data_IF_442931423454
#
_entry.id   IF_442931423454
#
_cell.length_a   1.000
_cell.length_b   1.000
_cell.length_c   1.000
_cell.angle_alpha   90.00
_cell.angle_beta   90.00
_cell.angle_gamma   90.00
#
_symmetry.space_group_name_H-M   'P 1'
#
loop_
_entity.id
_entity.type
_entity.pdbx_description
1 polymer ?
#
# COMPACT_ATOMS: atom_id res chain seq x y z
N UNK A 1 -58.08 37.41 -2.30
CA UNK A 1 -56.94 36.93 -1.14
C UNK A 1 -56.31 35.78 -1.38
N UNK A 2 -55.18 35.47 -1.92
CA UNK A 2 -54.58 34.12 -2.26
C UNK A 2 -52.87 33.52 -1.13
N UNK A 3 -53.19 32.84 -0.41
CA UNK A 3 -52.57 32.65 0.60
C UNK A 3 -51.45 31.80 -0.16
N UNK A 4 -50.43 32.23 -0.29
CA UNK A 4 -48.90 31.33 -0.95
C UNK A 4 -48.14 30.87 -0.11
N UNK A 5 -48.61 29.63 0.36
CA UNK A 5 -47.64 28.69 1.44
C UNK A 5 -46.37 28.41 1.19
N UNK A 6 -45.46 28.72 1.85
CA UNK A 6 -43.89 28.62 0.64
C UNK A 6 -43.22 27.55 2.28
N UNK A 7 -43.32 26.08 1.53
CA UNK A 7 -42.70 25.51 2.44
C UNK A 7 -41.42 25.02 2.21
N UNK A 8 -40.38 25.72 3.62
CA UNK A 8 -39.02 26.08 2.87
C UNK A 8 -38.51 24.15 3.51
N UNK A 9 -38.20 23.21 2.57
CA UNK A 9 -37.62 22.11 3.28
C UNK A 9 -36.09 22.51 3.12
N UNK A 10 -35.62 22.60 4.80
CA UNK A 10 -34.12 22.16 5.22
C UNK A 10 -33.89 21.20 5.04
N UNK A 11 -32.67 20.40 4.10
CA UNK A 11 -32.16 19.77 3.74
C UNK A 11 -30.66 19.77 4.52
N UNK A 12 -30.92 19.07 5.94
CA UNK A 12 -29.71 18.93 6.64
C UNK A 12 -29.10 18.28 6.14
N UNK A 13 -27.94 18.49 5.15
CA UNK A 13 -26.49 17.61 5.02
C UNK A 13 -25.66 17.90 6.27
N UNK A 14 -26.11 16.97 7.10
CA UNK A 14 -25.03 16.61 7.95
C UNK A 14 -23.39 15.74 7.45
N UNK A 15 -22.74 16.39 6.61
CA UNK A 15 -21.81 15.38 6.35
C UNK A 15 -20.83 15.45 7.52
N UNK A 16 -21.28 14.07 8.02
CA UNK A 16 -20.44 13.01 8.40
C UNK A 16 -18.81 13.21 7.89
N UNK A 17 -17.84 14.36 8.83
CA UNK A 17 -16.63 14.65 8.63
C UNK A 17 -15.80 12.83 9.00
N UNK A 18 -15.86 12.05 8.21
CA UNK A 18 -15.19 11.15 8.15
C UNK A 18 -13.67 11.62 7.91
N UNK A 19 -12.80 11.37 9.03
CA UNK A 19 -11.64 12.07 8.20
C UNK A 19 -11.01 11.14 7.07
N UNK A 20 -11.00 12.14 6.21
CA UNK A 20 -10.37 11.39 4.90
C UNK A 20 -8.97 10.80 5.29
N UNK A 21 -9.02 9.50 4.55
CA UNK A 21 -7.54 8.78 5.26
C UNK A 21 -6.49 9.15 4.08
N UNK A 22 -5.43 9.57 4.53
CA UNK A 22 -4.27 9.84 3.57
C UNK A 22 -3.49 8.41 3.97
N UNK A 23 -3.52 8.32 2.64
CA UNK A 23 -2.64 7.15 2.05
C UNK A 23 -1.10 6.94 1.66
N UNK A 24 -1.04 8.30 1.15
CA UNK A 24 0.28 8.56 0.21
C UNK A 24 1.19 8.54 1.72
N UNK A 25 2.16 7.93 0.95
CA UNK A 25 3.78 8.67 2.19
C UNK A 25 4.76 7.40 2.02
N UNK A 26 5.98 7.53 3.22
CA UNK A 26 6.44 5.94 3.27
C UNK A 26 6.04 5.66 4.97
N UNK A 27 6.31 4.41 4.78
CA UNK A 27 5.98 4.09 6.24
C UNK A 27 6.78 2.90 6.41
N UNK A 28 7.80 2.25 7.62
CA UNK A 28 8.56 1.77 7.96
C UNK A 28 8.21 0.82 9.26
N UNK A 29 8.93 0.01 9.21
CA UNK A 29 8.79 -0.95 10.80
C UNK A 29 10.25 -1.84 10.72
N UNK A 30 10.80 -1.73 12.27
CA UNK A 30 12.54 -1.98 12.26
C UNK A 30 13.22 -0.81 12.27
N UNK A 31 14.71 -1.60 12.79
CA UNK A 31 15.51 0.10 12.22
C UNK A 31 16.56 -0.24 11.70
N UNK A 32 17.04 -1.86 12.13
CA UNK A 32 18.59 -1.96 11.10
C UNK A 32 17.91 -3.92 10.82
N UNK A 33 18.60 -4.01 10.10
CA UNK A 33 18.80 -5.69 9.66
C UNK A 33 19.64 -6.11 11.08
N UNK A 34 20.36 -5.71 11.09
CA UNK A 34 21.28 -6.54 12.23
C UNK A 34 20.03 -6.94 13.59
N UNK A 35 19.74 -5.81 14.07
CA UNK A 35 18.32 -6.22 15.38
C UNK A 35 17.30 -6.44 14.72
N UNK A 36 16.81 -7.02 13.97
CA UNK A 36 15.45 -7.67 13.08
C UNK A 36 15.48 -7.46 11.90
N UNK A 37 13.81 -7.98 11.71
CA UNK A 37 13.11 -7.82 10.32
C UNK A 37 12.87 -6.30 10.21
N UNK A 38 13.25 -5.91 8.88
CA UNK A 38 12.90 -4.30 8.65
C UNK A 38 12.05 -4.26 7.30
N UNK A 39 11.22 -3.34 7.00
CA UNK A 39 10.38 -3.03 5.98
C UNK A 39 10.11 -1.56 5.15
N UNK A 40 10.20 -1.05 4.34
CA UNK A 40 9.57 0.28 3.84
C UNK A 40 8.71 0.00 2.89
N UNK A 41 8.06 0.85 2.50
CA UNK A 41 7.09 0.52 2.03
C UNK A 41 6.61 2.26 1.75
N UNK A 42 6.73 2.79 0.31
CA UNK A 42 6.38 4.14 -0.12
C UNK A 42 4.66 3.87 -1.20
N UNK A 43 3.84 4.84 -1.25
CA UNK A 43 3.10 4.52 -1.60
C UNK A 43 2.24 5.86 -2.10
N UNK A 44 1.71 5.87 -3.53
CA UNK A 44 2.22 6.92 -4.41
C UNK A 44 -0.17 6.66 -4.71
N UNK A 45 -0.43 7.81 -4.42
CA UNK A 45 -2.03 8.11 -5.02
C UNK A 45 -2.01 8.27 -6.38
N UNK A 46 -2.57 6.88 -7.25
CA UNK A 46 -2.43 7.19 -8.83
C UNK A 46 -4.09 7.19 -9.09
N UNK A 47 -5.15 7.50 -8.28
CA UNK A 47 -6.60 7.30 -8.65
C UNK A 47 -7.26 7.57 -7.24
N UNK A 48 -8.43 7.95 -7.34
CA UNK A 48 -9.33 7.65 -6.18
C UNK A 48 -9.72 6.48 -6.04
N UNK A 49 -9.31 5.76 -6.60
CA UNK A 49 -10.03 4.14 -6.28
C UNK A 49 -8.32 3.22 -6.11
N UNK A 50 -7.19 3.76 -6.45
CA UNK A 50 -5.80 3.07 -6.67
C UNK A 50 -4.54 3.68 -6.32
N UNK A 51 -3.74 2.84 -5.78
CA UNK A 51 -2.36 3.22 -5.18
C UNK A 51 -1.63 2.24 -5.69
N UNK A 52 -0.82 3.33 -6.33
CA UNK A 52 0.91 2.42 -6.39
C UNK A 52 1.39 2.21 -5.02
N UNK A 53 2.31 0.88 -5.09
CA UNK A 53 3.60 1.18 -3.77
C UNK A 53 4.52 0.34 -4.38
N UNK A 54 5.69 0.56 -3.80
CA UNK A 54 7.05 -0.33 -3.48
C UNK A 54 7.13 -0.57 -2.51
N UNK A 55 7.32 -2.04 -2.53
CA UNK A 55 7.58 -2.97 -0.83
C UNK A 55 8.87 -3.16 -0.65
N UNK A 56 9.66 -2.97 0.51
CA UNK A 56 11.07 -3.85 0.50
C UNK A 56 10.76 -4.33 1.76
N UNK A 57 11.57 -5.61 1.75
CA UNK A 57 11.19 -6.55 3.17
C UNK A 57 13.12 -6.98 3.30
N UNK A 58 13.04 -7.16 4.41
CA UNK A 58 14.29 -7.74 4.83
C UNK A 58 13.81 -8.54 6.04
N UNK A 59 14.73 -10.08 5.87
CA UNK A 59 14.66 -11.15 7.34
C UNK A 59 15.19 -10.62 8.64
N UNK A 60 16.29 -9.60 8.76
CA UNK A 60 17.68 -9.74 9.38
C UNK A 60 18.31 -10.47 9.01
N UNK A 61 18.89 -10.78 10.23
CA UNK A 61 20.56 -11.18 10.66
C UNK A 61 20.25 -12.76 10.72
N UNK A 62 20.88 -13.73 10.67
CA UNK A 62 22.12 -13.69 9.61
C UNK A 62 22.32 -13.51 8.54
N UNK A 63 20.79 -14.29 7.72
CA UNK A 63 21.21 -14.47 5.96
C UNK A 63 20.72 -13.13 5.58
N UNK A 64 19.96 -12.28 6.25
CA UNK A 64 20.08 -10.91 5.81
C UNK A 64 19.22 -10.89 4.08
N UNK A 65 18.62 -11.88 4.08
CA UNK A 65 17.27 -12.56 2.57
C UNK A 65 16.64 -11.15 2.59
N UNK A 66 16.33 -10.27 1.25
CA UNK A 66 15.35 -9.42 0.97
C UNK A 66 15.19 -9.54 -0.23
N UNK A 67 13.72 -8.73 -0.45
CA UNK A 67 13.17 -8.80 -1.90
C UNK A 67 11.97 -7.54 -1.94
N UNK A 68 11.95 -6.92 -3.11
CA UNK A 68 11.06 -5.84 -2.95
C UNK A 68 9.53 -6.45 -3.73
N UNK A 69 8.96 -5.37 -3.97
CA UNK A 69 8.07 -6.07 -4.91
C UNK A 69 6.99 -4.47 -5.25
N UNK A 70 6.47 -4.57 -6.80
CA UNK A 70 6.13 -3.21 -6.88
C UNK A 70 4.81 -3.55 -7.37
N UNK A 71 4.01 -2.64 -7.45
CA UNK A 71 2.01 -2.96 -7.70
C UNK A 71 1.21 -2.00 -7.20
N UNK A 72 -0.29 -2.26 -7.94
CA UNK A 72 -1.03 -1.41 -7.80
C UNK A 72 -2.17 -2.06 -6.90
N UNK A 73 -2.40 -1.21 -5.32
CA UNK A 73 -3.78 -1.68 -5.14
C UNK A 73 -5.05 -0.95 -5.03
N UNK A 74 -6.23 -1.68 -5.34
CA UNK A 74 -7.29 -1.15 -4.96
C UNK A 74 -7.69 -1.12 -3.92
N UNK A 75 -8.26 0.21 -3.72
CA UNK A 75 -9.32 0.64 -2.64
C UNK A 75 -10.49 0.31 -2.70
N UNK A 76 -11.22 -0.75 -1.98
CA UNK A 76 -12.13 -1.11 -1.71
C UNK A 76 -13.72 -0.56 -0.62
N UNK A 77 -12.53 0.14 0.25
CA UNK A 77 -13.27 0.46 1.36
C UNK A 77 -12.28 1.98 2.09
N UNK A 78 -13.00 2.71 3.05
CA UNK A 78 -12.23 3.48 3.27
C UNK A 78 -11.05 2.66 4.24
N UNK A 79 -9.76 3.23 3.99
CA UNK A 79 -8.75 2.56 4.58
C UNK A 79 -8.07 1.09 4.73
N UNK A 80 -8.79 1.03 3.00
CA UNK A 80 -9.05 -1.24 3.40
C UNK A 80 -8.49 -0.82 1.61
N UNK A 81 -7.37 -1.74 1.27
CA UNK A 81 -6.92 -1.58 -0.25
C UNK A 81 -6.54 -3.64 -0.44
N UNK A 82 -6.28 -3.83 -1.40
CA UNK A 82 -5.82 -5.14 -1.79
C UNK A 82 -5.01 -5.06 -3.22
N UNK A 83 -3.93 -6.12 -2.87
CA UNK A 83 -3.31 -6.19 -4.46
C UNK A 83 -3.52 -7.97 -4.38
N UNK A 84 -3.60 -8.31 -5.56
CA UNK A 84 -3.65 -9.99 -5.90
C UNK A 84 -2.65 -9.78 -7.48
N UNK A 85 -1.75 -10.04 -7.52
CA UNK A 85 -0.70 -11.17 -8.58
C UNK A 85 -0.84 -12.53 -8.80
N UNK A 86 -1.21 -13.01 -9.39
CA UNK A 86 -1.46 -14.63 -9.64
C UNK A 86 -0.48 -14.56 -11.22
N UNK A 87 0.15 -15.91 -11.50
CA UNK A 87 0.98 -16.07 -12.85
C UNK A 87 1.36 -17.62 -12.23
N UNK A 88 0.83 -18.35 -13.05
CA UNK A 88 0.49 -19.35 -12.73
C UNK A 88 1.78 -20.42 -13.59
N UNK A 89 2.17 -19.86 -14.38
CA UNK A 89 3.46 -20.03 -14.72
C UNK A 89 4.56 -20.05 -14.28
N UNK A 90 5.07 -19.25 -13.22
CA UNK A 90 6.21 -19.51 -12.33
C UNK A 90 5.34 -19.74 -10.93
N UNK A 91 4.47 -19.97 -10.58
CA UNK A 91 3.47 -20.36 -9.15
C UNK A 91 3.33 -19.56 -8.55
N UNK A 92 3.41 -18.07 -8.84
CA UNK A 92 3.08 -16.99 -7.70
C UNK A 92 1.73 -17.13 -7.87
N UNK A 93 1.95 -17.30 -6.51
CA UNK A 93 -0.23 -16.54 -6.00
C UNK A 93 0.56 -15.45 -4.78
N UNK A 94 0.93 -14.54 -4.77
CA UNK A 94 0.77 -13.22 -4.06
C UNK A 94 -1.02 -12.38 -4.34
N UNK A 95 -1.36 -12.32 -2.56
CA UNK A 95 -1.97 -11.51 -2.65
C UNK A 95 -2.32 -10.67 -1.26
N UNK A 96 -2.30 -9.44 -1.02
CA UNK A 96 -1.81 -8.81 0.32
C UNK A 96 -3.06 -8.10 0.88
N UNK A 97 -3.48 -7.62 1.86
CA UNK A 97 -4.09 -7.26 2.11
C UNK A 97 -4.11 -5.89 2.81
N UNK A 98 -4.16 -4.38 2.64
CA UNK A 98 -3.55 -3.41 3.25
C UNK A 98 -4.81 -2.47 4.54
N UNK A 99 -4.48 -2.57 5.95
CA UNK A 99 -5.29 -1.44 6.55
C UNK A 99 -4.64 -0.32 6.75
N UNK A 100 -5.19 0.82 6.60
CA UNK A 100 -3.91 2.08 6.80
C UNK A 100 -5.06 2.83 8.41
N UNK A 101 -4.78 3.71 8.46
CA UNK A 101 -5.20 4.64 9.56
C UNK A 101 -3.86 5.93 9.29
N UNK A 102 -4.39 7.18 9.66
CA UNK A 102 -3.73 8.47 9.64
C UNK A 102 -1.69 7.99 9.72
N UNK A 103 -1.59 7.05 10.56
CA UNK A 103 -0.10 6.83 11.07
C UNK A 103 0.35 5.63 11.11
N UNK A 104 -0.20 4.37 10.29
CA UNK A 104 -0.20 3.34 10.52
C UNK A 104 -0.42 2.28 9.35
N UNK A 105 -0.11 1.51 8.93
CA UNK A 105 -0.23 0.43 7.58
C UNK A 105 0.17 -1.03 8.09
N UNK A 106 -1.04 -1.50 8.24
CA UNK A 106 -0.79 -3.18 8.66
C UNK A 106 -0.81 -3.99 6.61
N UNK A 107 -0.09 -4.48 6.95
CA UNK A 107 -0.12 -5.60 5.72
C UNK A 107 -0.40 -6.86 6.13
N UNK A 108 -0.96 -7.53 5.50
CA UNK A 108 -1.44 -8.90 5.59
C UNK A 108 -1.46 -9.80 4.29
N UNK A 109 -0.60 -11.43 4.50
CA UNK A 109 -1.07 -12.14 3.35
C UNK A 109 -2.53 -12.43 3.48
N UNK A 110 -3.27 -12.94 2.32
CA UNK A 110 -4.37 -13.34 2.31
C UNK A 110 -4.09 -15.02 2.21
N UNK A 111 -5.74 -15.41 2.92
CA UNK A 111 -5.26 -16.94 3.20
C UNK A 111 -5.38 -17.58 2.02
N UNK A 112 -4.27 -18.48 1.81
CA UNK A 112 -3.87 -19.56 0.74
C UNK A 112 -2.95 -18.99 -0.31
N UNK A 113 -2.33 -17.74 0.31
CA UNK A 113 -1.48 -17.00 -0.70
C UNK A 113 -0.19 -16.76 -0.17
N UNK A 114 0.93 -16.83 -1.15
CA UNK A 114 2.42 -16.84 -0.65
C UNK A 114 2.83 -15.75 -0.21
N UNK A 115 4.24 -15.56 0.00
CA UNK A 115 4.85 -14.49 0.30
C UNK A 115 5.70 -13.69 -0.52
N UNK A 116 5.14 -13.61 -1.91
CA UNK A 116 5.21 -12.80 -2.93
C UNK A 116 6.75 -12.91 -3.68
N UNK A 117 7.16 -13.86 -3.66
CA UNK A 117 8.37 -14.01 -4.25
C UNK A 117 9.33 -13.90 -3.49
N UNK A 118 9.68 -13.20 -2.32
CA UNK A 118 11.29 -12.08 -1.50
C UNK A 118 12.22 -12.78 -1.60
N UNK A 119 12.49 -14.08 -1.44
CA UNK A 119 13.32 -14.76 -1.37
C UNK A 119 13.25 -15.69 -0.08
N UNK A 120 14.02 -16.52 0.63
CA UNK A 120 14.11 -17.19 1.24
C UNK A 120 13.75 -16.84 2.67
N UNK A 121 12.22 -16.90 3.46
CA UNK A 121 12.18 -16.49 5.00
C UNK A 121 11.81 -14.98 4.89
N UNK A 122 11.30 -14.41 4.01
CA UNK A 122 11.12 -13.05 3.93
C UNK A 122 9.54 -12.98 3.44
N UNK A 123 8.64 -12.20 5.00
CA UNK A 123 7.20 -12.47 4.78
C UNK A 123 7.04 -11.01 4.71
N UNK A 124 5.49 -11.13 3.95
CA UNK A 124 5.30 -9.92 3.30
C UNK A 124 4.18 -8.88 4.52
N UNK A 125 4.06 -9.92 5.53
CA UNK A 125 3.35 -9.53 6.69
C UNK A 125 4.44 -7.89 7.55
N UNK A 126 3.50 -7.39 7.81
CA UNK A 126 4.33 -6.06 8.75
C UNK A 126 3.44 -5.18 9.33
N UNK A 127 3.50 -4.06 10.49
CA UNK A 127 3.21 -3.68 11.20
C UNK A 127 4.16 -2.05 10.68
N UNK A 128 3.58 -1.15 10.13
CA UNK A 128 4.36 -0.26 9.70
C UNK A 128 3.43 1.33 10.57
N UNK A 129 5.12 1.67 10.95
CA UNK A 129 4.38 3.51 11.17
C UNK A 129 4.93 4.37 10.14
N UNK A 130 3.79 5.45 9.46
CA UNK A 130 4.06 6.55 8.34
C UNK A 130 5.21 7.56 9.32
N UNK A 131 6.52 7.74 8.61
CA UNK A 131 7.57 8.35 9.01
C UNK A 131 7.98 9.40 8.10
N UNK A 132 6.91 9.41 6.67
CA UNK A 132 6.95 10.69 6.06
C UNK A 132 5.59 10.76 5.75
N UNK A 133 4.98 11.90 5.67
CA UNK A 133 3.72 12.16 5.18
C UNK A 133 4.04 12.48 3.62
N UNK A 134 5.11 13.48 3.31
CA UNK A 134 5.20 13.64 1.92
C UNK A 134 5.01 12.53 0.70
N UNK A 135 4.17 12.77 -0.09
CA UNK A 135 3.56 11.49 -1.19
C UNK A 135 4.88 11.69 -2.28
N UNK A 136 5.63 10.04 -1.59
CA UNK A 136 6.61 10.30 -2.65
C UNK A 136 6.58 10.07 -4.27
N UNK A 137 7.19 11.02 -5.29
CA UNK A 137 7.18 10.93 -6.80
C UNK A 137 7.73 9.74 -7.01
N UNK A 138 8.55 9.09 -6.70
CA UNK A 138 9.63 8.14 -7.34
C UNK A 138 10.22 7.40 -5.82
N UNK A 139 10.44 5.80 -6.07
CA UNK A 139 11.27 4.92 -5.40
C UNK A 139 12.45 4.83 -6.21
N UNK A 140 14.05 4.64 -5.11
CA UNK A 140 14.92 3.60 -6.12
C UNK A 140 14.45 2.42 -5.68
N UNK A 141 14.75 1.23 -6.73
CA UNK A 141 15.03 0.17 -6.32
C UNK A 141 16.28 -0.43 -6.02
N UNK A 142 16.17 -1.37 -6.26
CA UNK A 142 17.57 -2.46 -5.22
C UNK A 142 18.62 -2.40 -6.71
N UNK A 143 18.86 -1.83 -7.25
CA UNK A 143 19.60 -1.74 -8.87
C UNK A 143 20.55 -0.25 -8.46
N UNK A 144 19.56 0.60 -7.70
CA UNK A 144 19.80 2.07 -7.33
C UNK A 144 19.56 2.75 -8.83
N UNK A 145 18.07 2.28 -9.34
CA UNK A 145 17.44 2.92 -10.48
C UNK A 145 16.45 4.00 -9.79
N UNK A 146 15.68 5.43 -10.07
CA UNK A 146 15.17 5.96 -9.83
C UNK A 146 13.68 5.75 -10.40
N UNK A 147 12.91 5.40 -10.23
CA UNK A 147 11.68 5.02 -10.50
C UNK A 147 10.49 5.64 -10.10
N UNK A 148 9.92 5.98 -11.75
CA UNK A 148 8.87 7.55 -10.97
C UNK A 148 7.03 6.45 -11.05
N UNK A 149 6.41 6.71 -10.16
CA UNK A 149 4.90 6.53 -9.81
C UNK A 149 4.60 6.86 -11.15
N UNK A 150 4.51 8.21 -11.62
CA UNK A 150 3.89 8.91 -12.40
C UNK A 150 3.53 8.18 -14.06
N UNK A 151 5.16 7.22 -14.11
CA UNK A 151 5.54 6.85 -15.33
C UNK A 151 5.27 5.12 -15.24
N UNK A 152 4.67 4.72 -14.20
CA UNK A 152 4.64 3.30 -13.61
C UNK A 152 4.00 2.52 -14.15
N UNK A 153 4.70 1.12 -15.24
CA UNK A 153 4.01 0.02 -15.60
C UNK A 153 4.41 -1.16 -14.49
N UNK A 154 3.41 -1.27 -13.46
CA UNK A 154 3.97 -2.13 -12.64
C UNK A 154 3.63 -3.29 -13.03
N UNK A 155 3.36 -3.66 -14.06
CA UNK A 155 2.44 -5.37 -14.28
C UNK A 155 4.05 -5.73 -15.13
N UNK A 156 4.69 -5.01 -16.20
CA UNK A 156 6.74 -5.42 -16.04
C UNK A 156 7.02 -5.82 -15.44
N UNK A 157 6.81 -5.28 -14.34
CA UNK A 157 7.80 -6.12 -12.59
C UNK A 157 7.70 -7.17 -12.52
N UNK A 158 6.54 -8.14 -13.16
CA UNK A 158 6.20 -9.76 -12.67
C UNK A 158 5.95 -9.68 -13.94
N UNK A 159 7.08 -9.53 -15.05
CA UNK A 159 7.06 -10.20 -16.40
C UNK A 159 8.64 -11.00 -16.25
N UNK A 160 8.82 -11.92 -15.73
CA UNK A 160 10.26 -12.52 -14.99
C UNK A 160 10.55 -13.99 -16.17
#
# INVERSE_FOLDING_TARGET
MKNLLIITILLNFSSTYGQDIEYGGTFTYGTTPDSGRTGMISIYPNSDSTLFFYLELNRGAPSYNSGAIVGQMNIYSPGEADFTMINENDYINCSLNFRFSNDSLFIRTNAQADDCGYGHAVHSKGDFKKTRKEIPEYFIERSGEKIWFKDLDWVKWWDW
#
